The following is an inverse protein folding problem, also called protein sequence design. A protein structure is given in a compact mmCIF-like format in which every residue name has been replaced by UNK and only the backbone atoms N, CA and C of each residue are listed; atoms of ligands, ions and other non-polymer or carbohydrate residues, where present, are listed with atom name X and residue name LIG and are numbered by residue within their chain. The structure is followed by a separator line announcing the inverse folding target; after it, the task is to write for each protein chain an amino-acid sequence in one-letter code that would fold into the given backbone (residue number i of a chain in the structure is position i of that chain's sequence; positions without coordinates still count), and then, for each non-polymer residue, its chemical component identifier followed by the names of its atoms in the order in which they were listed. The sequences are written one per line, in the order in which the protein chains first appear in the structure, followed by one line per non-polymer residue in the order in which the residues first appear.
data_IF_111834567384
#
_entry.id   IF_111834567384
#
_cell.length_a   1.000
_cell.length_b   1.000
_cell.length_c   1.000
_cell.angle_alpha   90.00
_cell.angle_beta   90.00
_cell.angle_gamma   90.00
#
_symmetry.space_group_name_H-M   'P 1'
#
loop_
_entity.id
_entity.type
_entity.pdbx_description
1 polymer ?
#
# COMPACT_ATOMS: atom_id res chain seq x y z
N UNK A 1 1.97 46.71 14.11
CA UNK A 1 1.60 46.32 13.00
C UNK A 1 1.92 44.94 12.57
N UNK A 2 1.85 43.80 12.83
CA UNK A 2 2.46 42.36 12.96
C UNK A 2 1.85 41.43 11.48
N UNK A 3 2.81 41.12 10.71
CA UNK A 3 1.98 40.71 9.79
C UNK A 3 2.13 38.73 10.01
N UNK A 4 0.61 38.59 9.46
CA UNK A 4 0.76 37.28 9.73
C UNK A 4 0.90 36.68 8.98
N UNK A 5 2.30 35.96 8.50
CA UNK A 5 2.57 35.00 7.04
C UNK A 5 1.26 33.76 6.89
N UNK A 6 0.79 33.89 6.07
CA UNK A 6 -0.52 32.13 5.98
C UNK A 6 0.94 31.47 5.25
N UNK A 7 1.52 30.61 5.81
CA UNK A 7 2.26 29.81 5.23
C UNK A 7 1.03 28.94 4.70
N UNK A 8 1.16 28.20 3.51
CA UNK A 8 0.20 27.34 2.89
C UNK A 8 0.17 26.32 3.37
N UNK A 9 -1.70 25.60 3.86
CA UNK A 9 -1.55 24.71 3.66
C UNK A 9 -2.30 24.35 2.28
N UNK A 10 -1.06 24.24 1.10
CA UNK A 10 -1.33 22.81 0.14
C UNK A 10 -1.31 22.00 0.55
N UNK A 11 -2.83 21.18 0.79
CA UNK A 11 -2.95 19.84 0.71
C UNK A 11 -1.91 19.07 -0.09
N UNK A 12 -0.74 18.04 0.07
CA UNK A 12 -0.29 17.36 -0.75
C UNK A 12 -1.31 17.05 -1.99
N UNK A 13 -1.36 16.69 -2.81
CA UNK A 13 -2.93 16.01 -3.32
C UNK A 13 -1.70 14.76 -3.79
N UNK A 14 -2.82 13.70 -2.95
CA UNK A 14 -2.40 12.69 -3.03
C UNK A 14 -2.13 12.27 -4.67
N UNK A 15 -0.62 11.33 -5.05
CA UNK A 15 -1.09 11.05 -6.73
C UNK A 15 -1.79 10.24 -7.43
N UNK A 16 -2.54 10.27 -8.46
CA UNK A 16 -3.34 9.54 -9.12
C UNK A 16 -2.97 8.30 -9.12
N UNK A 17 -4.57 7.49 -8.22
CA UNK A 17 -3.86 5.85 -8.27
C UNK A 17 -4.94 5.58 -8.74
N UNK A 18 -4.93 4.24 -9.51
CA UNK A 18 -5.95 3.29 -10.43
C UNK A 18 -6.03 2.10 -9.56
N UNK A 19 -7.29 1.97 -9.08
CA UNK A 19 -7.59 1.12 -8.37
C UNK A 19 -8.05 -0.14 -9.05
N UNK A 20 -7.43 -1.13 -8.99
CA UNK A 20 -7.66 -2.69 -10.41
C UNK A 20 -8.50 -3.64 -9.15
N UNK A 21 -9.40 -4.34 -9.54
CA UNK A 21 -10.53 -5.18 -8.81
C UNK A 21 -9.32 -6.29 -9.14
N UNK A 22 -8.83 -6.45 -9.86
CA UNK A 22 -8.15 -7.75 -10.46
C UNK A 22 -7.09 -8.34 -9.83
N UNK A 23 -6.49 -6.98 -9.55
CA UNK A 23 -5.39 -7.33 -8.66
C UNK A 23 -5.71 -7.22 -6.63
N UNK A 24 -7.11 -6.66 -6.90
CA UNK A 24 -7.33 -6.84 -5.71
C UNK A 24 -7.99 -7.90 -5.06
N UNK A 25 -8.54 -8.85 -5.75
CA UNK A 25 -9.18 -10.21 -5.70
C UNK A 25 -7.60 -11.49 -5.75
N UNK A 26 -6.70 -11.19 -6.11
CA UNK A 26 -5.57 -11.67 -6.49
C UNK A 26 -4.35 -11.27 -5.16
N UNK A 27 -4.36 -10.13 -4.52
CA UNK A 27 -3.68 -10.06 -3.66
C UNK A 27 -3.87 -9.97 -2.03
N UNK A 28 -5.47 -10.15 -2.03
CA UNK A 28 -6.40 -9.60 -0.72
C UNK A 28 -7.19 -11.04 -0.40
N UNK A 29 -7.51 -11.34 0.65
CA UNK A 29 -8.09 -12.47 1.48
C UNK A 29 -9.60 -12.36 0.61
N UNK A 30 -9.53 -13.79 -0.12
CA UNK A 30 -11.21 -13.96 -0.85
C UNK A 30 -12.49 -13.52 -0.14
N UNK A 31 -12.52 -13.78 1.39
CA UNK A 31 -13.52 -13.63 2.30
C UNK A 31 -12.73 -12.39 3.77
N UNK A 32 -12.82 -11.26 3.81
CA UNK A 32 -12.19 -10.27 4.66
C UNK A 32 -13.19 -10.93 5.54
N UNK A 33 -12.83 -10.83 7.11
CA UNK A 33 -13.86 -10.86 7.85
C UNK A 33 -14.12 -9.86 8.70
N UNK A 34 -12.18 -9.50 8.52
CA UNK A 34 -12.88 -7.39 9.14
C UNK A 34 -12.07 -6.70 8.05
N UNK A 35 -12.83 -5.15 7.97
CA UNK A 35 -12.58 -3.84 7.14
C UNK A 35 -12.90 -4.29 5.72
N UNK A 36 -12.44 -3.64 4.70
CA UNK A 36 -12.03 -3.50 3.13
C UNK A 36 -10.40 -3.70 2.94
N UNK A 37 -10.28 -4.04 1.35
CA UNK A 37 -9.18 -4.40 0.90
C UNK A 37 -9.53 -3.52 -0.39
N UNK A 38 -8.43 -2.25 -0.72
CA UNK A 38 -8.05 -2.14 -1.97
C UNK A 38 -6.84 -2.51 -2.91
N UNK A 39 -6.51 -2.68 -3.91
CA UNK A 39 -5.66 -2.64 -4.68
C UNK A 39 -5.70 -1.67 -5.89
N UNK A 40 -4.33 -0.46 -5.54
CA UNK A 40 -4.41 -0.01 -6.36
C UNK A 40 -2.93 0.40 -6.62
N UNK A 41 -2.46 1.19 -8.16
CA UNK A 41 -1.04 1.12 -8.53
C UNK A 41 -0.89 2.78 -9.16
N UNK A 42 0.69 2.97 -9.59
CA UNK A 42 0.68 4.16 -9.95
C UNK A 42 2.38 4.02 -10.49
N UNK A 43 2.38 5.01 -11.47
CA UNK A 43 3.54 4.76 -12.36
C UNK A 43 4.76 5.72 -11.53
N UNK A 44 4.14 6.84 -10.27
CA UNK A 44 5.17 7.15 -9.36
C UNK A 44 6.13 6.10 -8.80
N UNK A 45 7.17 6.42 -8.26
CA UNK A 45 7.82 5.53 -7.91
C UNK A 45 8.06 5.55 -6.44
N UNK A 46 8.39 4.68 -5.88
CA UNK A 46 8.25 3.72 -4.37
C UNK A 46 8.45 5.19 -3.50
N UNK A 47 9.71 5.62 -2.94
CA UNK A 47 9.72 6.88 -2.42
C UNK A 47 8.62 8.44 -2.50
N UNK A 48 8.45 8.45 -3.92
CA UNK A 48 7.64 9.69 -3.97
C UNK A 48 6.10 9.49 -3.52
N UNK A 49 5.18 7.79 -3.43
CA UNK A 49 4.36 7.78 -3.21
C UNK A 49 4.36 7.72 -1.34
N UNK A 50 5.81 7.02 -1.11
CA UNK A 50 5.83 6.52 0.25
C UNK A 50 5.71 8.02 1.10
N UNK A 51 6.65 9.15 0.54
CA UNK A 51 7.02 10.57 0.70
C UNK A 51 5.40 11.11 0.87
N UNK A 52 4.40 10.98 0.27
CA UNK A 52 3.28 11.18 0.46
C UNK A 52 2.37 10.91 1.12
N UNK A 53 2.69 10.14 1.71
CA UNK A 53 1.80 8.97 3.27
C UNK A 53 0.41 9.95 4.03
N UNK A 54 0.83 11.06 4.28
CA UNK A 54 -0.30 11.87 4.56
C UNK A 54 0.56 13.23 5.35
N UNK A 55 -0.06 14.01 5.85
CA UNK A 55 0.27 15.53 6.55
C UNK A 55 1.15 14.98 8.06
N UNK A 56 2.39 15.18 8.44
CA UNK A 56 2.98 14.89 10.10
C UNK A 56 3.50 13.65 9.88
N UNK A 57 3.08 12.75 9.21
CA UNK A 57 3.54 11.49 9.28
C UNK A 57 4.97 11.07 8.35
N UNK A 58 5.89 10.68 8.97
CA UNK A 58 7.63 10.43 8.48
C UNK A 58 7.38 9.34 7.39
N UNK A 59 7.99 9.62 6.30
CA UNK A 59 7.70 8.30 5.15
C UNK A 59 8.10 6.86 5.93
N UNK A 60 7.77 6.08 5.95
CA UNK A 60 8.03 4.57 6.08
C UNK A 60 9.20 4.48 5.75
N UNK A 61 9.88 3.47 6.81
CA UNK A 61 11.30 2.93 6.07
C UNK A 61 11.02 1.91 4.97
N UNK A 62 12.08 2.01 3.98
CA UNK A 62 11.96 0.90 2.63
C UNK A 62 12.99 0.22 3.38
N UNK A 63 12.18 -1.28 3.21
CA UNK A 63 12.55 -2.69 2.88
C UNK A 63 12.99 -3.24 1.89
N UNK A 64 13.77 -4.04 1.89
CA UNK A 64 14.20 -4.84 0.07
C UNK A 64 13.93 -6.70 0.89
N UNK A 65 12.89 -6.89 0.43
CA UNK A 65 12.35 -8.44 0.83
C UNK A 65 12.41 -9.39 -0.12
N UNK A 66 12.19 -10.67 -0.44
CA UNK A 66 11.74 -11.63 -1.10
C UNK A 66 10.31 -11.30 -1.43
N UNK A 67 10.07 -12.24 -2.54
CA UNK A 67 8.09 -11.75 -3.06
C UNK A 67 7.64 -12.32 -2.39
N UNK A 68 8.37 -13.66 -1.78
CA UNK A 68 7.12 -14.24 -1.01
C UNK A 68 6.79 -13.57 0.63
N UNK A 69 8.08 -13.07 1.00
CA UNK A 69 7.83 -12.04 2.63
C UNK A 69 7.19 -11.01 2.34
N UNK A 70 7.22 -10.14 0.79
CA UNK A 70 6.65 -9.03 0.89
C UNK A 70 5.11 -9.13 0.81
N UNK A 71 4.66 -10.65 -0.13
CA UNK A 71 3.28 -10.44 -0.58
C UNK A 71 2.57 -11.59 0.05
N UNK A 72 3.38 -12.15 1.22
CA UNK A 72 2.47 -12.70 2.70
C UNK A 72 1.50 -13.91 1.91
N UNK A 73 0.73 -14.64 2.63
CA UNK A 73 -0.15 -15.52 2.26
C UNK A 73 -1.64 -15.43 1.97
N UNK A 74 -2.12 -14.45 2.11
CA UNK A 74 -2.82 -14.09 2.44
C UNK A 74 -3.88 -14.14 0.74
N UNK A 75 -3.46 -13.70 0.27
CA UNK A 75 -3.84 -13.69 -1.76
C UNK A 75 -3.96 -15.02 -1.96
N UNK A 76 -4.57 -14.87 -3.19
CA UNK A 76 -4.91 -16.09 -4.04
C UNK A 76 -4.15 -16.42 -5.21
N UNK A 77 -2.83 -15.73 -5.68
CA UNK A 77 -1.77 -15.57 -6.15
C UNK A 77 -1.29 -16.78 -6.23
N UNK A 78 -0.73 -17.64 -7.70
CA UNK A 78 0.74 -18.20 -7.46
C UNK A 78 1.41 -18.08 -7.23
N UNK A 79 1.83 -18.91 -5.84
CA UNK A 79 3.13 -18.28 -5.17
C UNK A 79 4.46 -18.57 -6.30
N UNK A 80 4.29 -20.20 -6.66
CA UNK A 80 5.52 -20.06 -7.58
C UNK A 80 5.55 -19.66 -8.82
N UNK A 81 4.60 -18.90 -9.35
CA UNK A 81 4.33 -18.18 -10.79
C UNK A 81 5.19 -16.75 -9.77
N UNK A 82 4.72 -16.26 -8.86
CA UNK A 82 4.96 -15.28 -8.17
C UNK A 82 6.46 -15.04 -8.41
N UNK A 83 7.21 -15.88 -7.63
CA UNK A 83 8.80 -15.97 -7.40
C UNK A 83 9.28 -16.36 -8.76
N UNK A 84 8.91 -17.20 -9.69
CA UNK A 84 9.79 -17.53 -10.85
C UNK A 84 9.46 -15.65 -11.49
N UNK A 85 9.23 -15.27 -11.20
CA UNK A 85 8.22 -13.56 -12.53
C UNK A 85 9.25 -12.79 -11.70
N UNK A 86 9.69 -12.81 -10.55
CA UNK A 86 10.78 -11.86 -9.53
C UNK A 86 12.18 -12.49 -10.17
N UNK A 87 12.64 -13.88 -10.42
CA UNK A 87 13.32 -14.27 -10.52
C UNK A 87 14.96 -14.03 -9.77
N UNK A 88 14.84 -13.94 -8.15
CA UNK A 88 15.54 -13.51 -7.67
C UNK A 88 15.56 -11.50 -7.11
N UNK A 89 14.93 -10.93 -7.90
CA UNK A 89 15.20 -9.72 -7.84
C UNK A 89 13.67 -9.63 -6.61
N UNK A 90 14.49 -8.43 -5.64
CA UNK A 90 13.65 -7.90 -4.53
C UNK A 90 12.97 -6.99 -4.24
N UNK A 91 11.82 -7.35 -3.57
CA UNK A 91 10.44 -5.82 -3.81
C UNK A 91 10.90 -4.73 -2.45
N UNK A 92 10.79 -4.15 -3.03
CA UNK A 92 10.56 -2.68 -2.14
C UNK A 92 9.58 -2.60 -1.45
N UNK A 93 9.49 -2.56 -0.33
CA UNK A 93 8.33 -2.49 0.62
C UNK A 93 8.04 -1.66 1.40
N UNK A 94 7.47 -0.66 1.50
CA UNK A 94 7.24 0.89 2.70
C UNK A 94 5.74 0.19 3.42
N UNK A 95 5.86 0.04 4.95
CA UNK A 95 4.53 -0.45 5.52
C UNK A 95 4.34 0.85 6.02
N UNK A 96 3.37 1.78 6.68
CA UNK A 96 2.43 2.23 7.23
C UNK A 96 1.66 1.68 7.93
N UNK A 97 0.93 2.40 8.91
CA UNK A 97 -0.74 2.20 9.22
C UNK A 97 -1.32 3.84 10.31
N UNK A 98 -2.10 4.35 9.99
CA UNK A 98 -2.93 5.49 10.84
C UNK A 98 -4.13 4.84 11.14
N UNK A 99 -4.25 5.65 12.44
CA UNK A 99 -5.58 5.29 13.50
C UNK A 99 -6.50 6.42 13.51
N UNK A 100 -7.11 6.97 13.89
CA UNK A 100 -8.17 8.03 14.05
C UNK A 100 -9.21 7.33 14.92
N UNK A 101 -10.21 7.98 15.91
CA UNK A 101 -11.32 8.02 16.48
C UNK A 101 -12.05 6.54 16.01
N UNK A 102 -12.23 6.84 14.58
CA UNK A 102 -13.38 5.54 13.91
C UNK A 102 -12.79 4.96 12.90
N UNK A 103 -11.47 5.20 12.49
CA UNK A 103 -10.80 4.18 11.29
C UNK A 103 -9.36 3.61 11.78
N UNK A 104 -9.10 2.77 11.43
CA UNK A 104 -7.81 2.23 11.25
C UNK A 104 -7.39 2.04 9.59
N UNK A 105 -6.09 2.24 8.88
CA UNK A 105 -5.83 2.15 7.68
C UNK A 105 -4.27 1.52 8.00
N UNK A 106 -4.34 0.83 7.28
CA UNK A 106 -2.79 -0.21 7.12
C UNK A 106 -2.86 -0.14 5.54
N UNK A 107 -1.66 0.82 5.25
CA UNK A 107 -0.85 0.79 3.72
C UNK A 107 0.37 0.28 3.37
N UNK A 108 0.09 -1.03 2.92
CA UNK A 108 1.13 -1.71 1.99
C UNK A 108 1.67 -1.28 0.68
N UNK A 109 2.93 -0.40 0.55
CA UNK A 109 3.59 -0.07 -1.09
C UNK A 109 4.31 -0.86 -1.29
N UNK A 110 4.61 -1.55 -2.68
CA UNK A 110 5.43 -2.20 -3.14
C UNK A 110 5.81 -2.06 -4.50
N UNK A 111 7.39 -2.16 -4.81
CA UNK A 111 7.49 -1.85 -6.20
C UNK A 111 9.12 -2.44 -6.45
N UNK A 112 9.12 -3.07 -8.08
CA UNK A 112 8.15 -3.42 -9.02
C UNK A 112 6.79 -3.97 -8.29
N UNK A 113 6.25 -4.35 -9.16
CA UNK A 113 4.79 -5.01 -8.75
C UNK A 113 4.21 -5.65 -9.95
N UNK A 114 3.95 -7.10 -9.84
CA UNK A 114 3.38 -7.83 -11.07
C UNK A 114 1.88 -7.54 -11.64
N UNK A 115 1.94 -7.35 -12.46
CA UNK A 115 0.31 -7.35 -13.34
C UNK A 115 -0.13 -8.40 -12.77
N UNK A 116 -1.73 -8.73 -12.95
CA UNK A 116 -2.61 -9.38 -12.43
C UNK A 116 -2.52 -10.80 -13.00
N UNK A 117 -1.22 -11.06 -14.41
CA UNK A 117 -1.72 -12.22 -14.95
C UNK A 117 -0.01 -12.75 -14.61
N UNK A 118 0.72 -12.36 -13.67
CA UNK A 118 1.94 -12.64 -12.97
C UNK A 118 3.04 -13.17 -14.06
N UNK A 119 2.69 -12.19 -15.36
CA UNK A 119 3.50 -12.37 -16.42
C UNK A 119 4.76 -11.65 -16.63
N UNK A 120 4.54 -10.50 -16.00
CA UNK A 120 5.11 -8.87 -15.82
C UNK A 120 5.58 -8.37 -14.58
N UNK A 121 6.78 -8.10 -14.69
CA UNK A 121 6.87 -7.17 -13.33
C UNK A 121 6.77 -5.57 -13.96
N UNK A 122 5.75 -4.84 -13.37
CA UNK A 122 5.37 -3.10 -13.35
C UNK A 122 6.53 -2.20 -13.06
N UNK A 123 7.09 -1.26 -13.42
CA UNK A 123 7.50 -0.32 -12.83
C UNK A 123 6.48 0.52 -12.54
N UNK A 124 6.52 1.51 -10.96
CA UNK A 124 5.77 1.93 -10.36
C UNK A 124 5.29 1.33 -8.76
N UNK A 125 4.26 1.92 -8.53
CA UNK A 125 4.16 1.28 -7.17
C UNK A 125 2.60 0.56 -7.08
N UNK A 126 2.29 -0.34 -7.01
CA UNK A 126 1.20 -1.06 -5.89
C UNK A 126 1.26 -1.11 -4.17
N UNK A 127 -0.01 -0.32 -4.34
CA UNK A 127 -0.50 -0.30 -2.81
C UNK A 127 -1.46 -0.83 -2.63
N UNK A 128 -1.35 -1.70 -1.80
CA UNK A 128 -2.14 -2.28 -1.20
C UNK A 128 -2.97 -1.76 0.61
N UNK A 129 -4.04 -1.76 0.47
CA UNK A 129 -4.78 -0.55 1.29
C UNK A 129 -6.03 -1.55 1.95
N UNK A 130 -5.47 -1.81 3.15
CA UNK A 130 -6.56 -2.54 4.41
C UNK A 130 -7.17 -1.33 5.04
N UNK A 131 -8.67 -1.12 5.40
CA UNK A 131 -9.54 0.07 6.11
C UNK A 131 -10.70 -0.91 6.62
N UNK A 132 -10.25 -0.70 8.07
CA UNK A 132 -11.04 -1.19 9.30
C UNK A 132 -12.33 0.18 10.17
N UNK A 133 -13.46 0.04 10.27
CA UNK A 133 -14.03 0.78 11.38
C UNK A 133 -13.46 0.18 12.74
N UNK A 134 -12.74 1.54 13.74
CA UNK A 134 -11.99 1.23 14.57
C UNK A 134 -13.43 0.93 15.58
N UNK A 135 -13.26 -0.27 16.05
CA UNK A 135 -14.40 -0.95 16.74
C UNK A 135 -13.63 -0.87 18.57
N UNK A 136 -14.48 -0.10 19.09
CA UNK A 136 -13.93 0.49 20.69
C UNK A 136 -13.73 -0.92 21.26
N UNK A 137 -12.47 -1.39 21.61
CA UNK A 137 -12.70 -2.39 22.42
C UNK A 137 -13.37 -1.95 23.99
N UNK A 138 -14.61 -2.16 23.68
CA UNK A 138 -15.04 -2.50 25.37
C UNK A 138 -15.35 -3.51 26.18
N UNK A 139 -13.92 -4.16 26.32
CA UNK A 139 -13.51 -4.75 27.19
C UNK A 139 -13.69 -4.15 28.63
N UNK A 140 -14.44 -4.63 29.44
CA UNK A 140 -14.86 -5.84 30.52
C UNK A 140 -14.10 -5.18 31.79
#
# INVERSE_FOLDING_TARGET
MILATLAGLEARQPPPYACDPALTALFTPRHPQLGRYEVCTTSEPLEVVNANSGPGDRPAAIDSLEALDAFGAAGSYDRWALVRLYGGTRVRVAHAWTASADRFESITRLSPYPNASLTRLNPGTMIIRWTAANIERKDR
#
